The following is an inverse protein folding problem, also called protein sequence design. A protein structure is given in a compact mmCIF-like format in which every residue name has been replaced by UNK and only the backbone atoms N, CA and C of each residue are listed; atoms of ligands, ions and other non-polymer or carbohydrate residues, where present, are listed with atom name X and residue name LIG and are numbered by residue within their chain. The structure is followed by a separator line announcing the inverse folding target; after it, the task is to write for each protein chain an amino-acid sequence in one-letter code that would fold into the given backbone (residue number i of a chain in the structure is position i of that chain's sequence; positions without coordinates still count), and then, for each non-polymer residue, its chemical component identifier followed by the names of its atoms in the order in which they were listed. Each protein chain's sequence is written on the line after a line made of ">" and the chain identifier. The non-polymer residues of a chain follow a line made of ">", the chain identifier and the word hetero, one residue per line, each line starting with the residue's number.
data_IF_894794341505
#
_entry.id   IF_894794341505
#
_cell.length_a   1.000
_cell.length_b   1.000
_cell.length_c   1.000
_cell.angle_alpha   90.00
_cell.angle_beta   90.00
_cell.angle_gamma   90.00
#
_symmetry.space_group_name_H-M   'P 1'
#
loop_
_entity.id
_entity.type
_entity.pdbx_description
1 polymer ?
#
# COMPACT_ATOMS: atom_id res chain seq x y z
N UNK A 1 -19.44 -5.18 0.07
CA UNK A 1 -18.45 -5.24 0.09
C UNK A 1 -17.59 -6.07 0.92
N UNK A 2 -16.79 -7.76 0.21
CA UNK A 2 -15.78 -8.46 1.11
C UNK A 2 -14.76 -8.03 1.69
N UNK A 3 -13.91 -8.15 2.66
CA UNK A 3 -12.72 -7.48 3.15
C UNK A 3 -11.96 -8.89 2.85
N UNK A 4 -10.44 -8.75 2.82
CA UNK A 4 -9.72 -10.35 2.52
C UNK A 4 -10.22 -10.79 3.87
N UNK A 5 -9.91 -12.07 3.45
CA UNK A 5 -10.17 -12.93 4.81
C UNK A 5 -8.75 -13.78 4.80
N UNK A 6 -8.02 -13.41 4.04
CA UNK A 6 -6.46 -13.86 4.47
C UNK A 6 -5.37 -13.23 4.51
N UNK A 7 -4.04 -12.73 5.15
CA UNK A 7 -3.12 -11.88 4.51
C UNK A 7 -2.02 -12.62 4.47
N UNK A 8 -1.67 -13.20 3.57
CA UNK A 8 -0.78 -14.20 3.17
C UNK A 8 -0.35 -13.21 1.49
N UNK A 9 0.85 -13.93 1.20
CA UNK A 9 1.23 -13.62 -0.28
C UNK A 9 0.31 -13.75 -0.99
N UNK A 10 0.19 -14.73 -1.27
CA UNK A 10 -0.89 -15.74 -2.32
C UNK A 10 -2.71 -15.12 -2.62
N UNK A 11 -2.98 -14.66 -1.35
CA UNK A 11 -3.98 -13.68 -1.40
C UNK A 11 -3.62 -12.22 -1.55
N UNK A 12 -2.17 -11.99 -1.59
CA UNK A 12 -2.31 -10.46 -1.88
C UNK A 12 -2.52 -10.16 -3.28
N UNK A 13 -1.20 -11.50 -4.11
CA UNK A 13 -1.37 -11.42 -5.83
C UNK A 13 -2.65 -11.75 -6.47
N UNK A 14 -3.74 -12.41 -5.57
CA UNK A 14 -4.65 -12.37 -6.21
C UNK A 14 -5.81 -11.33 -6.01
N UNK A 15 -5.55 -10.77 -5.15
CA UNK A 15 -6.48 -9.65 -4.94
C UNK A 15 -5.60 -8.05 -5.96
N UNK A 16 -4.72 -8.42 -6.73
CA UNK A 16 -4.15 -7.28 -7.27
C UNK A 16 -2.95 -6.51 -6.60
N UNK A 17 -2.88 -6.41 -5.70
CA UNK A 17 -1.67 -6.19 -4.35
C UNK A 17 -0.42 -6.12 -4.88
N UNK A 18 -0.02 -6.25 -6.15
CA UNK A 18 1.72 -6.76 -6.76
C UNK A 18 1.44 -5.73 -8.07
N UNK A 19 3.01 -5.25 -8.74
CA UNK A 19 2.97 -4.39 -9.92
C UNK A 19 4.59 -4.94 -9.82
N UNK A 20 4.82 -4.05 -11.50
CA UNK A 20 6.27 -4.49 -11.83
C UNK A 20 7.46 -3.30 -10.58
N UNK A 21 6.64 -2.42 -9.90
CA UNK A 21 7.51 -1.69 -8.52
C UNK A 21 7.67 -2.12 -7.42
N UNK A 22 6.94 -3.12 -7.22
CA UNK A 22 6.12 -4.02 -6.36
C UNK A 22 6.29 -6.02 -6.33
N UNK A 23 7.11 -5.91 -6.85
CA UNK A 23 6.69 -7.52 -7.44
C UNK A 23 7.24 -8.22 -5.73
N UNK A 24 5.50 -9.14 -6.21
CA UNK A 24 6.12 -10.22 -4.38
C UNK A 24 5.83 -12.19 -5.30
N UNK A 25 6.36 -11.99 -6.29
CA UNK A 25 6.32 -13.34 -6.91
C UNK A 25 7.62 -14.09 -6.35
N UNK A 26 8.44 -13.61 -6.21
CA UNK A 26 9.88 -14.22 -5.93
C UNK A 26 9.53 -14.41 -4.25
N UNK A 27 8.88 -13.72 -3.49
CA UNK A 27 8.56 -13.95 -2.35
C UNK A 27 7.62 -15.51 -2.27
N UNK A 28 6.52 -15.42 -3.08
CA UNK A 28 5.84 -16.78 -2.95
C UNK A 28 6.55 -17.43 -3.58
N UNK A 29 7.29 -17.52 -4.47
CA UNK A 29 8.39 -18.67 -5.14
C UNK A 29 9.16 -19.16 -3.67
N UNK A 30 10.08 -18.18 -3.34
CA UNK A 30 10.82 -18.53 -2.45
C UNK A 30 10.70 -19.18 -0.88
N UNK A 31 8.89 -19.36 -0.84
CA UNK A 31 8.27 -19.36 0.32
C UNK A 31 8.52 -18.25 1.90
N UNK A 32 9.16 -17.18 1.23
CA UNK A 32 9.15 -16.37 2.32
C UNK A 32 7.83 -15.67 3.40
N UNK A 33 8.46 -16.00 4.65
CA UNK A 33 7.45 -16.16 5.89
C UNK A 33 7.26 -14.52 6.19
N UNK A 34 7.44 -14.10 5.53
CA UNK A 34 7.31 -12.66 5.92
C UNK A 34 6.60 -12.12 5.59
N UNK A 35 5.74 -11.51 6.39
CA UNK A 35 4.58 -10.51 5.37
C UNK A 35 4.97 -9.14 4.93
N UNK A 36 4.46 -9.07 3.85
CA UNK A 36 4.20 -7.39 3.22
C UNK A 36 3.86 -6.41 3.83
N UNK A 37 2.82 -6.59 3.72
CA UNK A 37 1.43 -5.46 4.16
C UNK A 37 1.18 -6.29 5.12
N UNK A 38 0.78 -5.40 6.22
CA UNK A 38 0.62 -6.11 7.69
C UNK A 38 -1.16 -6.17 7.23
N UNK A 39 -2.11 -6.41 7.96
CA UNK A 39 -3.56 -7.03 7.60
C UNK A 39 -4.15 -5.55 7.21
N UNK A 40 -4.07 -4.90 8.01
CA UNK A 40 -4.72 -3.56 7.97
C UNK A 40 -3.99 -2.65 6.77
N UNK A 41 -3.02 -2.60 6.56
CA UNK A 41 -2.51 -2.22 5.15
C UNK A 41 -3.07 -2.82 4.11
N UNK A 42 -2.99 -3.82 3.61
CA UNK A 42 -3.62 -5.01 2.95
C UNK A 42 -5.16 -4.55 2.56
N UNK A 43 -6.11 -4.50 4.00
CA UNK A 43 -7.44 -4.17 3.52
C UNK A 43 -7.51 -2.35 3.12
N UNK A 44 -6.46 -1.67 4.21
CA UNK A 44 -7.07 -0.29 3.19
C UNK A 44 -6.55 -0.18 1.96
N UNK A 45 -5.60 -0.84 1.55
CA UNK A 45 -5.26 -0.34 0.19
C UNK A 45 -6.09 -1.16 -1.33
N UNK A 46 -6.63 -2.22 -0.90
CA UNK A 46 -7.21 -3.14 -1.93
C UNK A 46 -8.52 -2.20 -1.05
N UNK A 47 -9.37 -1.62 -0.12
CA UNK A 47 -10.35 -0.72 -0.03
C UNK A 47 -9.98 0.68 -0.94
N UNK A 48 -8.61 1.04 -0.67
CA UNK A 48 -9.16 2.21 -1.96
C UNK A 48 -9.21 1.83 -3.40
N UNK A 49 -7.96 0.79 -3.41
CA UNK A 49 -8.50 0.44 -4.94
C UNK A 49 -10.03 -0.12 -5.70
N UNK A 50 -10.74 -0.21 -4.42
CA UNK A 50 -11.90 -0.49 -4.73
C UNK A 50 -12.93 0.90 -4.68
N UNK A 51 -12.61 1.61 -4.33
CA UNK A 51 -13.38 2.73 -3.64
C UNK A 51 -13.22 4.23 -5.86
N UNK A 52 -11.85 3.64 -5.73
CA UNK A 52 -11.58 3.92 -7.24
C UNK A 52 -11.83 3.05 -8.34
N UNK A 53 -12.67 2.33 -8.15
CA UNK A 53 -13.15 1.57 -9.53
C UNK A 53 -11.71 0.51 -10.26
N UNK A 54 -11.07 -0.31 -9.32
CA UNK A 54 -10.06 -0.08 -10.07
C UNK A 54 -10.07 -2.32 -10.00
N UNK A 55 -10.90 -3.01 -8.95
CA UNK A 55 -10.46 -4.12 -8.62
C UNK A 55 -11.23 -5.03 -9.27
N UNK A 56 -11.96 -4.65 -10.50
CA UNK A 56 -12.23 -5.61 -12.03
C UNK A 56 -11.40 -5.60 -13.22
N UNK A 57 -10.13 -4.49 -13.37
CA UNK A 57 -9.33 -4.87 -14.70
C UNK A 57 -8.26 -5.72 -14.37
N UNK A 58 -8.27 -6.83 -14.45
CA UNK A 58 -6.68 -7.25 -14.54
C UNK A 58 -6.03 -6.27 -15.66
N UNK A 59 -4.70 -6.07 -14.79
CA UNK A 59 -4.16 -5.18 -16.01
C UNK A 59 -4.12 -3.73 -15.88
N UNK A 60 -4.80 -3.35 -14.47
CA UNK A 60 -3.79 -1.61 -14.40
C UNK A 60 -3.04 -1.71 -13.12
N UNK A 61 -1.74 -1.97 -13.45
CA UNK A 61 -0.71 -1.93 -12.02
C UNK A 61 -0.35 -0.02 -12.05
N UNK A 62 -1.16 0.76 -12.52
CA UNK A 62 -1.41 2.13 -11.95
C UNK A 62 -1.97 2.20 -10.85
N UNK A 63 -2.79 1.02 -10.57
CA UNK A 63 -4.13 1.26 -9.21
C UNK A 63 -3.21 0.99 -8.03
N UNK A 64 -2.73 -0.11 -8.05
CA UNK A 64 -1.91 -0.72 -6.76
C UNK A 64 -1.10 0.50 -6.74
N UNK A 65 -0.12 0.85 -6.90
CA UNK A 65 1.07 1.96 -6.73
C UNK A 65 0.40 3.12 -6.50
N UNK A 66 -0.43 3.78 -6.74
CA UNK A 66 -1.34 4.96 -6.42
C UNK A 66 -1.78 5.14 -5.62
N UNK A 67 -2.42 3.77 -4.99
CA UNK A 67 -3.30 3.06 -4.10
C UNK A 67 -2.39 3.49 -2.59
N UNK A 68 -1.46 2.37 -2.85
CA UNK A 68 -0.06 2.71 -1.81
C UNK A 68 0.82 4.34 -1.63
N UNK A 69 0.26 5.33 -2.71
CA UNK A 69 1.14 6.36 -2.75
C UNK A 69 -0.26 7.03 -1.91
N UNK A 70 -1.31 7.02 -1.72
CA UNK A 70 -2.44 8.01 -1.43
C UNK A 70 -2.50 7.42 -0.07
N UNK A 71 -2.55 6.18 0.60
CA UNK A 71 -2.41 5.80 1.81
C UNK A 71 -0.92 6.25 2.45
N UNK A 72 0.21 6.37 1.83
CA UNK A 72 1.32 6.84 2.20
C UNK A 72 1.19 7.76 2.59
N UNK A 73 0.98 9.06 1.52
CA UNK A 73 0.06 10.17 2.27
C UNK A 73 -0.34 10.22 3.21
N UNK A 74 -1.61 9.60 3.45
CA UNK A 74 -2.72 9.85 4.09
C UNK A 74 -1.58 9.78 5.38
N UNK A 75 -0.85 8.64 5.80
CA UNK A 75 -0.68 8.60 7.03
C UNK A 75 1.08 9.74 7.45
N UNK A 76 1.32 9.85 6.64
CA UNK A 76 2.32 11.22 6.23
C UNK A 76 1.13 12.65 7.07
N UNK A 77 0.50 12.55 6.41
CA UNK A 77 -0.73 14.09 6.89
C UNK A 77 -1.24 13.77 8.51
N UNK A 78 -1.46 12.17 8.60
CA UNK A 78 -2.11 12.00 10.04
C UNK A 78 -0.73 12.14 11.02
N UNK A 79 0.36 11.97 10.96
CA UNK A 79 1.46 12.26 11.56
C UNK A 79 2.25 13.46 11.55
N UNK A 80 1.55 14.60 11.18
CA UNK A 80 2.18 16.00 10.82
C UNK A 80 3.08 16.17 10.23
N UNK A 81 2.79 15.16 9.04
CA UNK A 81 4.44 15.34 8.37
C UNK A 81 3.31 15.68 6.54
N UNK A 82 4.34 16.89 5.94
CA UNK A 82 4.01 16.86 4.68
C UNK A 82 3.75 15.75 3.34
N UNK A 83 2.72 15.98 3.12
CA UNK A 83 2.26 14.82 2.24
C UNK A 83 3.03 14.51 0.59
N UNK A 84 3.66 15.64 0.74
CA UNK A 84 4.63 15.95 -0.70
C UNK A 84 6.31 16.37 -0.37
N UNK A 85 6.29 16.94 0.40
CA UNK A 85 7.80 17.22 0.37
C UNK A 85 8.59 16.12 1.80
N UNK A 86 8.02 15.95 2.75
CA UNK A 86 8.43 14.71 3.85
C UNK A 86 8.78 15.63 4.94
N UNK A 87 8.34 16.93 4.73
CA UNK A 87 8.97 17.65 5.85
C UNK A 87 8.05 17.76 7.03
N UNK A 88 8.33 17.75 8.54
CA UNK A 88 7.65 18.14 9.80
C UNK A 88 6.87 19.23 9.12
N UNK A 89 5.35 19.12 9.74
CA UNK A 89 4.15 20.31 9.62
C UNK A 89 4.85 21.26 10.87
N UNK A 90 5.44 20.87 11.31
CA UNK A 90 5.29 21.32 13.30
C UNK A 90 6.79 21.90 12.89
N UNK A 91 6.24 23.06 13.26
CA UNK A 91 7.39 24.28 13.08
C UNK A 91 8.36 24.49 14.31
N UNK A 92 8.21 23.53 15.35
CA UNK A 92 9.61 23.51 16.27
C UNK A 92 10.07 22.18 15.98
N UNK A 93 10.52 21.51 15.16
CA UNK A 93 10.74 20.11 14.36
C UNK A 93 12.17 21.05 13.41
N UNK A 94 13.09 21.45 14.64
CA UNK A 94 14.67 22.08 13.98
C UNK A 94 14.99 20.73 13.45
N UNK A 95 15.33 20.77 12.29
CA UNK A 95 16.03 19.93 11.34
C UNK A 95 16.99 21.01 10.84
N UNK A 96 18.16 21.07 11.41
CA UNK A 96 19.50 21.75 11.20
C UNK A 96 20.55 20.46 11.37
N UNK A 97 21.34 20.22 10.28
CA UNK A 97 22.21 19.35 10.20
C UNK A 97 23.47 20.44 10.39
#
# INVERSE_FOLDING_TARGET
>A
MLPLARFDWTTAADAGLSSSLFDIEANIRDGDTREGLDERGMQEVHRLMQEHGIVRLRHSPQSFDEARLRRHRAILSRNNVDPLTGMPLDSKAVTRL
#
